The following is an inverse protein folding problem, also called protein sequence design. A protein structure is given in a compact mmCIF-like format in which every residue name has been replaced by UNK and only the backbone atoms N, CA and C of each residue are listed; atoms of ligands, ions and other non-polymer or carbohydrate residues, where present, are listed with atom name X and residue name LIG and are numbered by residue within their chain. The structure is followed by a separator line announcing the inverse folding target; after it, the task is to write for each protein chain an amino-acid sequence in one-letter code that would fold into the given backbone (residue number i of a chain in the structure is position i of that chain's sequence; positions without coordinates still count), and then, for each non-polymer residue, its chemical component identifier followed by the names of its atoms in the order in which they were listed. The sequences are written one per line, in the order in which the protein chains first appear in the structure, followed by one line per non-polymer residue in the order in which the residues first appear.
data_IF_707127594400
#
_entry.id   IF_707127594400
#
_cell.length_a   1.000
_cell.length_b   1.000
_cell.length_c   1.000
_cell.angle_alpha   90.00
_cell.angle_beta   90.00
_cell.angle_gamma   90.00
#
_symmetry.space_group_name_H-M   'P 1'
#
loop_
_entity.id
_entity.type
_entity.pdbx_description
1 polymer ?
#
# COMPACT_ATOMS: atom_id res chain seq x y z
N UNK A 1 0.82 -5.41 -9.57
CA UNK A 1 1.33 -4.19 -9.91
C UNK A 1 3.16 -5.11 -10.17
N UNK A 2 3.73 -4.70 -11.41
CA UNK A 2 4.72 -5.09 -12.15
C UNK A 2 6.15 -5.03 -11.30
N UNK A 3 6.87 -5.40 -10.83
CA UNK A 3 8.13 -4.88 -10.74
C UNK A 3 8.55 -3.50 -11.10
N UNK A 4 9.50 -2.87 -10.61
CA UNK A 4 9.45 -1.22 -10.53
C UNK A 4 8.41 -0.23 -11.27
N UNK A 5 7.14 -0.58 -10.93
CA UNK A 5 6.01 -0.05 -11.21
C UNK A 5 5.68 0.78 -9.94
N UNK A 6 5.10 2.30 -10.08
CA UNK A 6 4.40 2.88 -8.73
C UNK A 6 2.90 3.36 -9.26
N UNK A 7 2.74 3.88 -7.76
CA UNK A 7 1.55 4.03 -8.08
C UNK A 7 0.84 5.35 -6.65
N UNK A 8 0.42 5.75 -6.85
CA UNK A 8 -0.06 6.71 -5.65
C UNK A 8 -1.29 6.88 -5.74
N UNK A 9 -2.23 6.97 -4.22
CA UNK A 9 -3.41 6.47 -3.56
C UNK A 9 -3.83 7.67 -2.77
N UNK A 10 -4.21 8.64 -3.04
CA UNK A 10 -5.29 9.36 -2.67
C UNK A 10 -6.69 9.08 -1.77
N UNK A 11 -6.53 8.54 -0.47
CA UNK A 11 -7.35 8.29 0.30
C UNK A 11 -8.81 9.63 0.86
N UNK A 12 -9.94 9.54 0.63
CA UNK A 12 -11.14 10.65 0.87
C UNK A 12 -10.71 11.17 2.67
N UNK A 13 -10.52 12.79 2.65
CA UNK A 13 -10.59 12.64 4.20
C UNK A 13 -11.27 12.26 5.12
N UNK A 14 -10.65 12.31 6.42
CA UNK A 14 -11.39 11.68 7.25
C UNK A 14 -11.24 10.16 7.07
N UNK A 15 -10.77 9.22 5.80
CA UNK A 15 -10.68 8.16 5.79
C UNK A 15 -9.10 7.20 6.00
N UNK A 16 -9.10 5.98 6.95
CA UNK A 16 -7.82 5.59 7.20
C UNK A 16 -7.89 4.25 5.86
N UNK A 17 -6.63 3.56 5.10
CA UNK A 17 -6.39 2.91 4.58
C UNK A 17 -5.59 1.72 4.76
N UNK A 18 -6.04 0.32 4.70
CA UNK A 18 -5.73 -0.49 5.32
C UNK A 18 -4.84 -1.38 4.20
N UNK A 19 -3.79 -2.05 4.06
CA UNK A 19 -3.03 -2.84 3.00
C UNK A 19 -2.38 -3.54 3.51
N UNK A 20 -3.09 -5.04 2.74
CA UNK A 20 -3.10 -5.96 2.80
C UNK A 20 -1.72 -6.86 1.32
N UNK A 21 -0.96 -7.40 1.91
CA UNK A 21 0.25 -7.65 0.78
C UNK A 21 0.01 -9.38 0.48
N UNK A 22 -0.66 -9.83 -0.77
CA UNK A 22 -1.06 -11.14 -0.84
C UNK A 22 0.46 -11.96 -1.12
N UNK A 23 1.44 -11.21 -2.45
CA UNK A 23 2.49 -11.69 -2.88
C UNK A 23 3.36 -10.48 -2.99
N UNK A 24 4.75 -10.66 -3.27
CA UNK A 24 5.98 -9.85 -3.57
C UNK A 24 6.27 -9.03 -2.22
N UNK A 25 6.36 -8.00 -2.78
CA UNK A 25 7.36 -6.55 -2.00
C UNK A 25 7.10 -5.14 -2.12
N UNK A 26 6.68 -4.81 -1.62
CA UNK A 26 5.81 -3.20 -1.56
C UNK A 26 6.61 -2.09 -0.52
N UNK A 27 7.02 -1.10 -1.44
CA UNK A 27 7.52 0.06 -0.61
C UNK A 27 6.47 1.18 -0.56
N UNK A 28 5.96 1.32 0.59
CA UNK A 28 4.44 2.14 0.65
C UNK A 28 5.47 3.31 1.73
N UNK A 29 5.54 4.62 0.88
CA UNK A 29 6.25 5.54 2.25
C UNK A 29 7.15 5.18 2.89
N UNK A 30 8.09 4.67 1.80
CA UNK A 30 9.36 4.30 2.73
C UNK A 30 9.59 3.21 3.48
N UNK A 31 8.18 2.18 3.72
CA UNK A 31 8.08 1.25 4.73
C UNK A 31 8.23 -0.31 3.67
N UNK A 32 8.91 -1.27 3.98
CA UNK A 32 9.16 -2.04 3.16
C UNK A 32 7.97 -2.76 3.55
N UNK A 33 6.97 -3.79 2.65
CA UNK A 33 5.93 -5.03 3.19
C UNK A 33 6.02 -6.12 2.56
N UNK A 34 6.80 -6.91 2.99
CA UNK A 34 6.17 -8.59 2.53
C UNK A 34 5.29 -9.29 2.32
N UNK A 35 6.01 -10.14 1.50
CA UNK A 35 4.42 -11.16 1.46
C UNK A 35 3.26 -11.46 2.92
N UNK A 36 2.29 -11.31 3.25
CA UNK A 36 1.10 -11.21 4.30
C UNK A 36 1.72 -10.47 4.74
N UNK A 37 2.22 -9.18 4.74
CA UNK A 37 2.21 -8.26 5.80
C UNK A 37 1.19 -7.45 5.40
N UNK A 38 0.91 -6.44 6.74
CA UNK A 38 -0.06 -5.39 6.64
C UNK A 38 0.06 -3.63 7.02
N UNK A 39 -0.31 -3.24 6.76
CA UNK A 39 -0.05 -1.54 6.95
C UNK A 39 -1.54 -1.15 7.18
N UNK A 40 -1.42 -0.03 8.45
CA UNK A 40 -2.71 0.59 8.21
C UNK A 40 -2.07 2.59 8.38
N UNK A 41 -2.62 2.96 7.74
CA UNK A 41 -2.50 4.41 7.60
C UNK A 41 -3.06 5.30 8.56
N UNK A 42 -2.19 6.50 8.60
CA UNK A 42 -3.17 7.17 9.25
C UNK A 42 -4.12 8.54 8.79
N UNK A 43 -5.19 9.10 9.21
CA UNK A 43 -6.30 9.30 8.69
C UNK A 43 -5.75 10.38 6.94
N UNK A 44 -6.17 10.03 6.04
CA UNK A 44 -5.99 10.81 4.88
C UNK A 44 -4.74 10.83 4.62
N UNK A 45 -4.10 10.00 5.09
CA UNK A 45 -2.48 9.84 4.95
C UNK A 45 -2.18 9.24 3.19
N UNK A 46 -1.68 9.79 2.14
CA UNK A 46 -1.10 9.63 0.93
C UNK A 46 -0.21 8.69 1.00
N UNK A 47 -0.66 7.86 0.11
CA UNK A 47 0.36 6.79 0.13
C UNK A 47 1.56 6.61 -1.38
N UNK A 48 2.53 6.34 -1.24
CA UNK A 48 3.56 6.34 -2.27
C UNK A 48 4.14 4.71 -2.62
N UNK A 49 3.37 3.74 -3.44
CA UNK A 49 3.10 2.26 -3.37
C UNK A 49 4.22 2.06 -4.72
N UNK A 50 5.71 1.77 -4.19
CA UNK A 50 6.32 1.04 -5.45
C UNK A 50 6.55 -0.09 -5.37
N UNK A 51 6.32 -1.10 -5.91
CA UNK A 51 6.68 -2.38 -6.16
C UNK A 51 8.05 -2.95 -6.75
N UNK A 52 8.75 -3.45 -4.98
CA UNK A 52 9.87 -3.75 -5.20
C UNK A 52 9.87 -5.14 -6.01
N UNK A 53 9.44 -6.16 -6.36
CA UNK A 53 9.16 -7.18 -7.00
C UNK A 53 7.14 -7.38 -7.40
N UNK A 54 7.29 -8.23 -8.17
CA UNK A 54 5.80 -8.58 -8.78
C UNK A 54 4.97 -8.78 -7.80
N UNK A 55 3.95 -7.90 -7.48
CA UNK A 55 3.32 -7.84 -6.08
C UNK A 55 1.54 -7.97 -6.31
N UNK A 56 0.53 -8.79 -5.87
CA UNK A 56 -0.72 -8.20 -5.68
C UNK A 56 -1.09 -8.44 -4.15
N UNK A 57 -1.69 -7.13 -4.09
CA UNK A 57 -2.19 -6.50 -2.48
C UNK A 57 -3.60 -5.89 -2.70
N UNK A 58 -4.17 -5.58 -1.82
CA UNK A 58 -5.38 -5.32 -1.17
C UNK A 58 -5.29 -3.58 -0.52
N UNK A 59 -6.20 -2.97 -1.20
CA UNK A 59 -6.21 -1.19 -0.32
C UNK A 59 -7.96 -1.37 0.48
N UNK A 60 -7.75 -1.23 1.27
CA UNK A 60 -9.33 -0.86 1.60
C UNK A 60 -9.46 0.19 2.87
N UNK A 61 -10.11 1.09 2.25
CA UNK A 61 -10.70 2.84 2.69
C UNK A 61 -11.66 2.26 3.97
N UNK A 62 -11.14 2.46 5.28
CA UNK A 62 -12.20 2.81 6.71
C UNK A 62 -12.13 3.87 6.94
N UNK A 63 -13.64 4.01 7.71
CA UNK A 63 -14.04 5.00 8.33
C UNK A 63 -12.81 4.95 9.78
#
# INVERSE_FOLDING_TARGET
IDSGKSLEYNPSEGRKTFVFVLYGKLDINRHILNSKDSARTKDSERLLIKALEKSEFFLIDIN
#
